data_IF_171084797215
#
_entry.id   IF_171084797215
#
_cell.length_a   1.000
_cell.length_b   1.000
_cell.length_c   1.000
_cell.angle_alpha   90.00
_cell.angle_beta   90.00
_cell.angle_gamma   90.00
#
_symmetry.space_group_name_H-M   'P 1'
#
loop_
_entity.id
_entity.type
_entity.pdbx_description
1 polymer ?
#
# COMPACT_ATOMS: atom_id res chain seq x y z
N UNK A 1 55.40 -25.42 -0.02
CA UNK A 1 54.55 -24.31 -0.44
C UNK A 1 53.54 -23.75 1.23
N UNK A 2 53.60 -22.15 0.96
CA UNK A 2 53.73 -21.89 2.39
C UNK A 2 51.88 -21.87 2.83
N UNK A 3 52.07 -22.33 3.83
CA UNK A 3 50.75 -22.40 4.72
C UNK A 3 49.81 -21.39 4.79
N UNK A 4 50.63 -19.93 4.80
CA UNK A 4 50.17 -18.94 4.87
C UNK A 4 49.87 -18.45 3.58
N UNK A 5 50.26 -18.89 2.58
CA UNK A 5 49.42 -18.49 1.12
C UNK A 5 48.39 -19.12 0.73
N UNK A 6 48.40 -20.70 1.37
CA UNK A 6 47.28 -21.40 1.05
C UNK A 6 45.67 -20.98 2.40
N UNK A 7 46.36 -20.12 3.59
CA UNK A 7 44.89 -19.42 4.20
C UNK A 7 44.49 -18.36 3.26
N UNK A 8 45.26 -17.48 3.26
CA UNK A 8 44.81 -15.95 1.91
C UNK A 8 43.97 -16.82 1.09
N UNK A 9 44.22 -18.01 -0.12
CA UNK A 9 43.54 -18.43 -0.87
C UNK A 9 41.65 -18.64 -0.43
N UNK A 10 42.24 -19.48 0.70
CA UNK A 10 40.66 -19.83 1.19
C UNK A 10 40.05 -18.95 1.67
N UNK A 11 40.45 -17.76 2.33
CA UNK A 11 39.33 -16.51 2.91
C UNK A 11 39.28 -15.96 1.75
N UNK A 12 39.62 -15.76 0.84
CA UNK A 12 39.19 -15.12 -0.45
C UNK A 12 38.27 -15.82 -1.23
N UNK A 13 38.24 -17.32 -1.19
CA UNK A 13 37.39 -17.85 -1.82
C UNK A 13 35.81 -17.75 -0.72
N UNK A 14 36.18 -18.09 0.52
CA UNK A 14 34.77 -17.64 1.59
C UNK A 14 34.52 -15.97 0.92
N UNK A 15 34.61 -15.35 1.13
CA UNK A 15 34.75 -14.23 0.96
C UNK A 15 33.94 -14.12 -0.21
N UNK A 16 34.55 -14.52 -1.49
CA UNK A 16 33.66 -15.11 -2.43
C UNK A 16 32.20 -15.63 -2.76
N UNK A 17 31.86 -16.60 -1.87
CA UNK A 17 31.37 -17.98 -1.39
C UNK A 17 30.08 -16.54 -0.81
N UNK A 18 30.79 -15.71 -0.32
CA UNK A 18 29.68 -14.91 0.83
C UNK A 18 28.84 -14.04 0.12
N UNK A 19 30.41 -12.90 -1.07
CA UNK A 19 29.30 -12.44 -2.05
C UNK A 19 28.28 -12.84 -3.16
N UNK A 20 28.38 -14.09 -3.23
CA UNK A 20 27.10 -14.86 -3.88
C UNK A 20 26.37 -15.56 -3.71
N UNK A 21 26.03 -14.71 -2.25
CA UNK A 21 24.31 -14.54 -1.88
C UNK A 21 24.26 -13.71 -3.03
N UNK A 22 23.82 -14.50 -4.52
CA UNK A 22 22.14 -14.24 -5.52
C UNK A 22 21.28 -13.86 -4.27
N UNK A 23 20.73 -12.76 -3.18
CA UNK A 23 19.50 -12.08 -4.08
C UNK A 23 18.99 -12.30 -5.03
N UNK A 24 17.99 -13.67 -4.92
CA UNK A 24 17.96 -14.19 -6.48
C UNK A 24 16.59 -12.93 -6.48
N UNK A 25 16.79 -12.40 -7.38
CA UNK A 25 15.85 -10.45 -7.98
C UNK A 25 14.31 -11.47 -8.32
N UNK A 26 13.36 -12.00 -7.75
CA UNK A 26 12.16 -12.44 -8.30
C UNK A 26 11.98 -11.49 -9.46
N UNK A 27 11.98 -12.57 -10.84
CA UNK A 27 11.19 -11.74 -11.71
C UNK A 27 9.70 -11.75 -11.80
N UNK A 28 9.67 -10.32 -11.46
CA UNK A 28 7.73 -10.82 -11.26
C UNK A 28 7.29 -9.93 -12.45
N UNK A 29 6.43 -11.25 -13.42
CA UNK A 29 5.85 -10.33 -14.53
C UNK A 29 4.61 -9.72 -14.19
N UNK A 30 4.49 -8.29 -14.49
CA UNK A 30 3.29 -7.66 -14.86
C UNK A 30 1.98 -8.65 -15.32
N UNK A 31 0.44 -8.73 -15.18
CA UNK A 31 -0.54 -8.61 -15.73
C UNK A 31 -1.17 -7.62 -16.24
N UNK A 32 -1.48 -7.82 -17.37
CA UNK A 32 -2.51 -6.85 -17.73
C UNK A 32 -3.49 -6.95 -17.30
N UNK A 33 -4.60 -6.06 -16.99
CA UNK A 33 -5.69 -6.24 -16.24
C UNK A 33 -6.54 -4.98 -17.04
N UNK A 34 -8.08 -4.92 -17.20
CA UNK A 34 -9.02 -3.95 -17.86
C UNK A 34 -9.64 -3.46 -16.96
N UNK A 35 -9.85 -2.35 -16.34
CA UNK A 35 -11.00 -2.06 -15.05
C UNK A 35 -12.15 -2.12 -16.04
N UNK A 36 -12.26 -1.43 -17.12
CA UNK A 36 -13.79 -1.66 -17.84
C UNK A 36 -14.12 -2.94 -18.17
N UNK A 37 -13.67 -3.90 -18.61
CA UNK A 37 -13.72 -5.15 -18.53
C UNK A 37 -13.95 -5.71 -17.18
N UNK A 38 -13.46 -5.30 -16.25
CA UNK A 38 -13.74 -5.79 -14.69
C UNK A 38 -15.25 -5.52 -14.08
N UNK A 39 -15.05 -4.25 -14.30
CA UNK A 39 -16.18 -3.96 -14.11
C UNK A 39 -17.74 -4.05 -14.58
N UNK A 40 -17.42 -4.82 -15.85
CA UNK A 40 -18.64 -5.14 -16.76
C UNK A 40 -19.05 -6.23 -16.16
N UNK A 41 -17.84 -7.20 -15.80
CA UNK A 41 -17.93 -8.75 -15.48
C UNK A 41 -18.33 -8.56 -14.28
N UNK A 42 -18.28 -7.99 -13.37
CA UNK A 42 -19.07 -7.89 -12.09
C UNK A 42 -20.40 -7.52 -11.79
N UNK A 43 -20.55 -6.45 -12.73
CA UNK A 43 -22.05 -5.84 -12.70
C UNK A 43 -22.75 -7.25 -13.46
N UNK A 44 -22.47 -7.98 -14.44
CA UNK A 44 -23.15 -9.56 -15.33
C UNK A 44 -23.24 -10.44 -14.15
N UNK A 45 -22.08 -10.27 -13.28
CA UNK A 45 -21.99 -12.08 -12.70
C UNK A 45 -22.15 -11.00 -11.12
N UNK A 46 -22.90 -10.61 -10.50
CA UNK A 46 -23.22 -9.90 -9.42
C UNK A 46 -23.73 -10.66 -8.40
N UNK A 47 -24.10 -12.40 -8.72
CA UNK A 47 -24.79 -13.06 -8.14
C UNK A 47 -23.78 -13.72 -7.42
N UNK A 48 -22.32 -13.90 -7.96
CA UNK A 48 -20.78 -14.46 -7.52
C UNK A 48 -21.00 -13.23 -6.23
N UNK A 49 -21.16 -11.99 -6.28
CA UNK A 49 -20.30 -10.91 -5.71
C UNK A 49 -21.40 -10.85 -4.94
N UNK A 50 -22.42 -11.50 -4.56
CA UNK A 50 -23.84 -11.08 -3.75
C UNK A 50 -22.98 -10.89 -2.27
N UNK A 51 -23.10 -10.01 -2.35
CA UNK A 51 -22.42 -9.85 -0.34
C UNK A 51 -23.12 -10.43 0.27
N UNK A 52 -23.37 -11.28 0.94
CA UNK A 52 -24.22 -11.95 2.67
C UNK A 52 -24.47 -10.83 3.09
N UNK A 53 -26.04 -10.47 2.63
CA UNK A 53 -27.14 -8.88 3.59
C UNK A 53 -26.95 -9.46 4.96
N UNK A 54 -26.04 -10.71 5.59
CA UNK A 54 -26.77 -11.46 7.12
C UNK A 54 -25.01 -11.70 7.23
N UNK A 55 -24.42 -11.60 6.71
CA UNK A 55 -23.00 -12.09 7.44
C UNK A 55 -22.54 -11.42 8.27
N UNK A 56 -21.82 -11.36 9.72
CA UNK A 56 -21.40 -11.17 10.85
C UNK A 56 -20.20 -10.34 10.38
N UNK A 57 -20.44 -8.35 10.66
CA UNK A 57 -19.36 -8.29 9.92
C UNK A 57 -18.29 -8.71 11.08
N UNK A 58 -17.36 -9.11 10.12
CA UNK A 58 -16.28 -9.60 10.44
C UNK A 58 -15.40 -8.58 10.42
N UNK A 59 -15.05 -8.01 11.72
CA UNK A 59 -14.03 -7.57 12.58
C UNK A 59 -12.61 -8.43 11.67
N UNK A 60 -12.01 -7.58 10.87
CA UNK A 60 -10.44 -7.86 10.38
C UNK A 60 -9.51 -7.83 11.58
N UNK A 61 -10.35 -8.84 12.66
CA UNK A 61 -9.50 -9.23 13.59
C UNK A 61 -8.47 -9.69 13.33
N UNK A 62 -7.13 -8.98 12.61
CA UNK A 62 -5.86 -9.64 12.26
C UNK A 62 -5.02 -10.05 13.41
N UNK A 63 -5.89 -10.55 14.26
CA UNK A 63 -4.86 -10.94 15.47
C UNK A 63 -3.94 -9.82 16.17
N UNK A 64 -4.15 -8.91 16.14
CA UNK A 64 -3.85 -7.69 16.31
C UNK A 64 -3.71 -7.14 18.03
N UNK A 65 -3.87 -7.90 18.38
CA UNK A 65 -3.59 -7.34 20.32
C UNK A 65 -3.38 -5.85 19.90
N UNK A 66 -4.60 -5.03 20.50
CA UNK A 66 -4.84 -4.02 20.46
C UNK A 66 -3.29 -3.27 21.40
N UNK A 67 -2.58 -2.58 20.94
CA UNK A 67 -1.23 -2.22 21.58
C UNK A 67 -2.03 -1.61 22.58
N UNK A 68 -1.54 -2.12 23.91
CA UNK A 68 -2.02 -1.36 25.06
C UNK A 68 -1.73 0.20 25.11
N UNK A 69 -2.35 0.86 25.13
CA UNK A 69 -1.95 2.54 24.91
C UNK A 69 -1.17 3.27 26.06
N UNK A 70 -1.51 1.74 27.27
CA UNK A 70 -0.58 2.04 28.49
C UNK A 70 0.30 1.64 28.90
N UNK A 71 1.07 2.00 27.64
CA UNK A 71 2.59 2.13 27.92
C UNK A 71 3.09 3.63 28.42
N UNK A 72 4.32 3.42 29.65
CA UNK A 72 4.42 4.50 30.36
C UNK A 72 5.23 5.11 29.54
N UNK A 73 4.32 6.72 28.94
CA UNK A 73 5.35 7.16 28.57
C UNK A 73 6.36 7.89 28.95
N UNK A 74 8.07 7.71 28.36
CA UNK A 74 8.68 7.83 29.27
C UNK A 74 8.72 9.58 29.90
N UNK A 75 9.46 9.51 31.00
CA UNK A 75 9.00 11.02 32.03
C UNK A 75 9.87 12.03 30.71
N UNK A 76 11.16 11.32 29.91
CA UNK A 76 11.50 12.60 29.10
C UNK A 76 10.92 12.70 27.84
N UNK A 77 9.58 12.25 27.42
CA UNK A 77 9.47 12.19 26.38
C UNK A 77 8.70 13.22 26.73
N UNK A 78 7.69 13.52 28.08
CA UNK A 78 6.97 14.65 28.61
C UNK A 78 7.60 15.93 28.42
N UNK A 79 8.98 16.39 28.84
CA UNK A 79 9.44 17.30 28.94
C UNK A 79 10.04 18.04 28.11
N UNK A 80 10.55 16.72 26.51
CA UNK A 80 10.37 17.35 25.21
C UNK A 80 9.43 18.60 24.77
N UNK A 81 7.93 17.70 24.85
CA UNK A 81 7.02 18.40 24.59
C UNK A 81 6.70 19.59 25.30
N UNK A 82 7.16 19.49 26.32
CA UNK A 82 6.54 20.73 27.44
C UNK A 82 7.67 22.02 26.43
N UNK A 83 9.34 21.59 26.30
CA UNK A 83 9.92 22.28 25.85
C UNK A 83 9.55 23.33 24.28
N UNK A 84 8.60 22.48 23.55
CA UNK A 84 8.28 22.75 22.36
C UNK A 84 7.08 23.26 22.27
N UNK A 85 6.46 23.75 23.81
CA UNK A 85 5.00 24.36 23.69
C UNK A 85 5.07 25.70 24.03
N UNK A 86 6.81 26.68 24.08
CA UNK A 86 6.99 28.25 23.86
C UNK A 86 6.04 28.41 23.43
N UNK A 87 4.86 28.93 23.34
CA UNK A 87 3.77 29.55 22.36
C UNK A 87 4.70 30.91 22.08
N UNK A 88 5.46 31.28 20.52
CA UNK A 88 6.51 32.39 19.62
C UNK A 88 5.12 33.70 20.58
N UNK A 89 5.76 34.36 21.37
CA UNK A 89 5.04 35.59 21.77
C UNK A 89 5.31 36.91 20.98
N UNK A 90 4.93 36.39 19.88
CA UNK A 90 4.71 37.27 19.02
C UNK A 90 3.32 37.71 18.70
N UNK A 91 2.81 38.86 18.03
CA UNK A 91 1.94 39.22 17.52
C UNK A 91 1.28 38.25 16.50
N UNK A 92 0.76 37.15 15.92
CA UNK A 92 0.27 36.09 15.12
C UNK A 92 -0.64 36.97 14.13
N UNK A 93 0.73 36.80 12.97
CA UNK A 93 -0.13 37.62 11.92
C UNK A 93 -1.62 37.26 11.61
N UNK A 94 -2.51 38.08 11.21
CA UNK A 94 -3.57 37.46 10.77
C UNK A 94 -3.67 35.73 9.89
N UNK A 95 -4.58 34.83 10.68
CA UNK A 95 -3.74 33.66 9.43
C UNK A 95 -5.24 33.53 8.47
N UNK A 96 -4.36 33.90 7.30
CA UNK A 96 -5.78 34.25 6.37
C UNK A 96 -6.20 33.13 6.12
N UNK A 97 -7.57 33.32 5.78
CA UNK A 97 -9.14 32.12 6.31
C UNK A 97 -8.41 30.99 4.63
N UNK A 98 -9.11 29.90 5.14
CA UNK A 98 -8.47 28.61 4.06
C UNK A 98 -9.26 29.07 2.68
N UNK A 99 -8.92 28.53 1.67
CA UNK A 99 -9.48 29.28 0.38
C UNK A 99 -10.84 28.08 0.63
N UNK A 100 -12.01 28.49 0.19
CA UNK A 100 -13.60 27.33 0.26
C UNK A 100 -12.58 26.71 -0.92
N UNK A 101 -13.25 25.41 -0.61
CA UNK A 101 -13.56 23.94 -1.88
C UNK A 101 -14.31 25.05 -3.06
N UNK A 102 -13.83 24.77 -4.15
CA UNK A 102 -14.36 24.95 -5.69
C UNK A 102 -15.62 23.90 -5.75
N UNK A 103 -15.57 22.61 -5.32
CA UNK A 103 -16.30 21.75 -5.30
C UNK A 103 -16.33 20.86 -4.54
N UNK A 104 -17.99 20.20 -4.33
CA UNK A 104 -17.74 19.49 -3.16
C UNK A 104 -18.83 18.15 -3.54
N UNK A 105 -18.61 16.58 -3.39
CA UNK A 105 -19.10 15.85 -4.36
C UNK A 105 -18.84 14.66 -3.57
N UNK A 106 -19.72 14.11 -2.91
CA UNK A 106 -20.46 12.46 -2.31
C UNK A 106 -18.97 10.74 -2.97
N UNK A 107 -17.96 10.83 -2.40
CA UNK A 107 -16.73 10.19 -2.71
C UNK A 107 -17.37 8.93 -2.44
N UNK A 108 -16.35 7.88 -1.59
CA UNK A 108 -17.08 6.18 -1.41
C UNK A 108 -17.85 6.36 -0.28
N UNK A 109 -19.03 5.34 -0.37
CA UNK A 109 -20.01 5.16 0.65
C UNK A 109 -19.80 3.82 1.56
N UNK A 110 -19.35 3.58 2.52
CA UNK A 110 -18.90 2.76 3.04
C UNK A 110 -19.94 1.74 3.25
N UNK A 111 -20.18 0.50 2.44
CA UNK A 111 -21.22 -0.02 2.25
C UNK A 111 -21.31 -1.06 3.62
N UNK A 112 -21.05 -0.89 4.90
CA UNK A 112 -20.48 -1.41 6.19
C UNK A 112 -20.15 -3.03 5.91
N UNK A 113 -19.46 -3.45 5.21
CA UNK A 113 -18.67 -4.45 5.34
C UNK A 113 -17.50 -4.86 5.66
N UNK A 114 -16.79 -3.97 5.67
CA UNK A 114 -14.91 -4.03 6.45
C UNK A 114 -14.70 -2.74 7.50
N UNK A 115 -14.18 -3.01 8.75
CA UNK A 115 -14.36 -2.20 9.20
C UNK A 115 -12.70 -2.44 9.55
N UNK A 116 -11.67 -1.53 9.73
CA UNK A 116 -11.89 -0.03 9.27
C UNK A 116 -11.90 -0.59 7.90
N UNK A 117 -12.36 0.74 7.27
CA UNK A 117 -12.54 1.31 5.99
C UNK A 117 -11.07 1.39 5.18
N UNK A 118 -10.12 1.77 5.91
CA UNK A 118 -9.37 2.12 5.46
C UNK A 118 -9.07 3.45 3.92
N UNK A 119 -9.62 4.45 3.96
CA UNK A 119 -10.12 5.10 2.71
C UNK A 119 -8.40 5.80 2.06
N UNK A 120 -8.39 5.53 0.86
CA UNK A 120 -7.04 6.92 0.72
C UNK A 120 -8.04 7.06 -1.24
N UNK A 121 -7.30 8.14 -1.61
CA UNK A 121 -7.42 8.54 -2.39
C UNK A 121 -6.41 9.47 -3.33
N UNK A 122 -6.42 9.69 -4.76
CA UNK A 122 -5.28 10.60 -5.77
C UNK A 122 -6.47 11.18 -6.60
N UNK A 123 -6.13 12.08 -7.02
CA UNK A 123 -6.39 12.87 -8.29
C UNK A 123 -5.47 13.02 -9.54
N UNK A 124 -5.98 12.53 -10.06
CA UNK A 124 -5.15 12.63 -11.59
C UNK A 124 -5.68 13.68 -12.36
N UNK A 125 -5.19 14.04 -13.72
CA UNK A 125 -5.97 14.98 -14.50
C UNK A 125 -7.47 15.44 -14.84
N UNK A 126 -7.86 14.46 -14.72
CA UNK A 126 -9.52 14.22 -15.58
C UNK A 126 -9.95 13.28 -13.93
N UNK A 127 -9.77 12.62 -13.34
CA UNK A 127 -10.20 11.48 -12.44
C UNK A 127 -9.75 11.59 -11.16
N UNK A 128 -10.51 11.45 -10.18
CA UNK A 128 -10.63 11.31 -8.70
C UNK A 128 -11.07 10.17 -8.71
N UNK A 129 -10.20 8.90 -7.70
CA UNK A 129 -9.64 7.83 -7.30
C UNK A 129 -10.16 7.52 -5.77
N UNK A 130 -11.00 7.02 -5.14
CA UNK A 130 -10.96 6.57 -4.08
C UNK A 130 -10.50 5.08 -3.90
N UNK A 131 -9.73 4.97 -3.05
CA UNK A 131 -9.65 3.10 -2.40
C UNK A 131 -9.89 3.20 -1.40
N UNK A 132 -10.78 1.88 -0.44
CA UNK A 132 -10.91 1.22 0.74
C UNK A 132 -10.70 -0.30 0.96
N UNK A 133 -10.86 -0.57 1.49
CA UNK A 133 -10.63 -2.45 1.45
C UNK A 133 -12.09 -3.29 1.07
N UNK A 134 -13.01 -2.58 0.08
CA UNK A 134 -14.20 -2.60 -0.65
C UNK A 134 -13.84 -3.17 -1.79
N UNK A 135 -13.73 -1.56 -2.12
CA UNK A 135 -13.84 -1.07 -3.47
C UNK A 135 -12.82 -0.39 -3.68
N UNK A 136 -12.14 0.09 -5.04
CA UNK A 136 -11.62 1.12 -6.24
C UNK A 136 -13.00 1.62 -6.57
N UNK A 137 -13.43 3.26 -6.36
CA UNK A 137 -14.16 4.12 -7.32
C UNK A 137 -13.34 4.99 -7.97
N UNK A 138 -13.71 4.93 -9.09
CA UNK A 138 -13.40 6.20 -10.12
C UNK A 138 -14.05 6.92 -10.62
N UNK A 139 -14.24 8.35 -10.33
CA UNK A 139 -15.36 9.44 -10.69
C UNK A 139 -14.66 10.32 -11.11
N UNK A 140 -15.55 11.09 -12.13
CA UNK A 140 -14.97 12.40 -13.11
C UNK A 140 -14.24 13.86 -11.82
N UNK A 141 -13.92 14.72 -11.98
CA UNK A 141 -14.08 15.42 -11.46
C UNK A 141 -15.11 16.62 -10.90
N UNK A 142 -15.94 16.15 -11.59
CA UNK A 142 -17.90 16.36 -11.28
C UNK A 142 -18.30 15.75 -9.93
N UNK A 143 -17.87 14.54 -9.70
CA UNK A 143 -17.98 13.20 -8.86
C UNK A 143 -18.98 12.45 -9.90
N UNK A 144 -19.23 12.05 -11.02
CA UNK A 144 -19.70 11.40 -11.63
C UNK A 144 -19.36 9.97 -11.63
N UNK A 145 -20.01 8.95 -10.95
CA UNK A 145 -19.18 7.64 -11.20
C UNK A 145 -18.61 6.69 -12.34
N UNK A 146 -17.70 6.73 -12.77
CA UNK A 146 -17.13 6.07 -14.50
C UNK A 146 -16.95 4.51 -14.11
N UNK A 147 -16.08 4.19 -12.72
CA UNK A 147 -15.89 2.74 -12.49
C UNK A 147 -16.32 2.52 -10.56
N UNK A 148 -16.74 1.21 -10.59
CA UNK A 148 -16.11 0.79 -9.13
C UNK A 148 -16.07 -0.39 -8.92
N UNK A 149 -14.98 -1.13 -8.85
CA UNK A 149 -14.06 -2.55 -8.95
C UNK A 149 -14.05 -2.35 -7.67
N UNK A 150 -14.47 -4.26 -7.30
CA UNK A 150 -14.35 -5.01 -6.11
C UNK A 150 -12.60 -4.54 -5.91
N UNK A 151 -11.64 -4.54 -5.05
CA UNK A 151 -10.83 -4.37 -4.80
C UNK A 151 -9.75 -5.81 -4.82
N UNK A 152 -10.31 -6.92 -3.93
CA UNK A 152 -9.88 -8.40 -4.94
C UNK A 152 -10.47 -8.83 -6.22
N UNK A 153 -11.42 -8.18 -7.11
CA UNK A 153 -10.78 -8.63 -8.77
C UNK A 153 -9.64 -7.86 -9.05
N UNK A 154 -9.64 -6.42 -8.49
CA UNK A 154 -8.79 -5.48 -8.92
C UNK A 154 -7.29 -6.04 -9.02
N UNK A 155 -6.59 -6.12 -7.47
CA UNK A 155 -5.67 -6.53 -6.92
C UNK A 155 -5.40 -8.13 -7.17
N UNK A 156 -6.55 -8.91 -7.93
CA UNK A 156 -6.41 -10.22 -7.90
C UNK A 156 -6.11 -10.86 -6.70
N UNK A 157 -6.27 -10.77 -5.58
CA UNK A 157 -5.91 -10.81 -3.90
C UNK A 157 -6.97 -11.19 -3.33
N UNK A 158 -7.82 -12.08 -3.04
CA UNK A 158 -8.73 -12.62 -2.20
C UNK A 158 -9.20 -11.27 -0.97
N UNK A 159 -8.18 -11.36 -0.29
CA UNK A 159 -8.50 -10.98 0.94
C UNK A 159 -7.66 -9.78 0.94
N UNK A 160 -7.80 -8.91 -0.25
CA UNK A 160 -6.88 -7.99 -0.54
C UNK A 160 -7.48 -6.48 0.48
N UNK A 161 -6.22 -5.90 0.65
CA UNK A 161 -6.51 -4.66 2.09
C UNK A 161 -5.59 -3.69 2.19
N UNK A 162 -6.19 -2.73 2.87
CA UNK A 162 -4.78 -1.56 3.44
C UNK A 162 -4.55 -0.77 2.30
N UNK A 163 -5.13 0.18 1.15
CA UNK A 163 -4.71 -0.01 -0.03
C UNK A 163 -4.21 1.45 0.15
N UNK A 164 -3.40 1.79 -1.08
CA UNK A 164 -2.70 2.82 -0.65
C UNK A 164 -2.88 3.40 -2.69
N UNK A 165 -2.86 4.56 -2.82
CA UNK A 165 -3.13 5.24 -4.48
C UNK A 165 -2.42 6.65 -4.48
N UNK A 166 -1.81 6.89 -5.13
CA UNK A 166 -1.10 8.23 -5.73
C UNK A 166 -1.18 8.59 -7.25
N UNK A 167 -1.23 9.98 -7.47
CA UNK A 167 -0.91 9.82 -9.13
C UNK A 167 0.68 10.84 -9.45
N UNK A 168 1.25 9.90 -9.39
CA UNK A 168 2.49 10.68 -10.66
C UNK A 168 2.10 11.44 -11.97
N UNK A 169 2.09 13.20 -11.43
CA UNK A 169 2.16 13.84 -12.63
C UNK A 169 3.35 13.92 -13.58
N UNK A 170 4.57 13.66 -13.46
CA UNK A 170 5.10 13.44 -14.79
C UNK A 170 5.45 12.25 -15.45
N UNK A 171 5.17 10.91 -15.14
CA UNK A 171 4.83 9.71 -15.61
C UNK A 171 3.22 9.65 -16.40
N UNK A 172 2.46 10.50 -15.64
CA UNK A 172 1.34 10.44 -15.76
C UNK A 172 0.80 9.00 -15.58
N UNK A 173 0.79 8.61 -14.66
CA UNK A 173 0.07 7.26 -13.82
C UNK A 173 0.09 7.40 -12.54
N UNK A 174 -1.34 6.37 -12.28
CA UNK A 174 -1.90 6.51 -11.34
C UNK A 174 -0.64 5.16 -10.86
N UNK A 175 -0.15 5.32 -9.28
CA UNK A 175 0.27 3.88 -8.48
C UNK A 175 -0.69 3.46 -7.09
N UNK A 176 -0.34 2.06 -7.11
CA UNK A 176 -1.71 1.57 -5.95
C UNK A 176 -0.52 0.08 -5.23
N UNK A 177 -0.67 0.23 -3.82
CA UNK A 177 -0.36 -0.34 -3.54
C UNK A 177 -1.65 -1.37 -2.55
N UNK A 178 -1.67 -2.70 -1.93
CA UNK A 178 -2.56 -3.45 -1.11
C UNK A 178 -1.65 -4.46 -0.37
N UNK A 179 -2.15 -5.34 0.45
CA UNK A 179 -1.68 -6.17 1.05
C UNK A 179 -2.72 -7.85 1.04
N UNK A 180 -2.55 -8.50 1.24
CA UNK A 180 -3.37 -9.99 1.28
C UNK A 180 -3.84 -9.47 2.84
N UNK A 181 -4.98 -9.45 3.54
CA UNK A 181 -5.13 -9.67 4.86
C UNK A 181 -5.80 -11.31 4.79
N UNK A 182 -5.44 -11.66 6.65
CA UNK A 182 -5.51 -12.86 7.01
C UNK A 182 -5.14 -13.84 5.90
N UNK A 183 -3.42 -13.63 5.77
CA UNK A 183 -2.69 -15.05 5.10
C UNK A 183 -2.46 -16.61 5.88
N UNK A 184 -2.22 -16.90 5.36
CA UNK A 184 -1.79 -18.41 6.16
C UNK A 184 -0.47 -18.40 6.56
N UNK A 185 0.36 -18.03 5.17
CA UNK A 185 1.80 -17.92 5.02
C UNK A 185 2.39 -16.72 4.59
N UNK A 186 2.64 -16.35 5.12
CA UNK A 186 3.18 -14.88 4.52
C UNK A 186 1.87 -14.15 3.80
N UNK A 187 1.86 -12.62 3.84
CA UNK A 187 0.65 -12.33 3.19
C UNK A 187 1.27 -11.92 1.29
N UNK A 188 0.57 -11.87 0.37
CA UNK A 188 0.78 -11.45 -0.72
C UNK A 188 0.72 -9.35 -0.50
N UNK A 189 1.71 -8.75 -1.57
CA UNK A 189 1.89 -7.86 -1.36
C UNK A 189 1.54 -7.31 -3.09
N UNK A 190 0.20 -6.77 -3.15
CA UNK A 190 -0.14 -5.83 -4.83
C UNK A 190 0.55 -4.62 -5.12
N UNK A 191 1.16 -4.43 -6.07
CA UNK A 191 1.53 -3.06 -6.66
C UNK A 191 0.99 -3.03 -7.91
N UNK A 192 0.26 -2.21 -8.26
CA UNK A 192 -0.77 -1.67 -9.59
C UNK A 192 0.10 -0.39 -10.06
N UNK A 193 -0.06 -0.31 -11.59
CA UNK A 193 0.36 1.20 -12.29
C UNK A 193 -0.72 1.18 -13.76
N UNK A 194 -1.46 1.74 -13.24
CA UNK A 194 -2.26 2.49 -14.61
C UNK A 194 -1.22 2.77 -15.81
N UNK A 195 -1.74 2.04 -17.39
CA UNK A 195 -0.86 2.52 -17.84
C UNK A 195 -1.21 3.65 -19.15
N UNK A 196 -1.82 4.14 -18.47
CA UNK A 196 -2.47 5.89 -18.86
C UNK A 196 -2.30 6.93 -17.69
N UNK A 197 -3.38 8.34 -18.23
CA UNK A 197 -3.61 9.18 -16.69
C UNK A 197 -5.13 8.51 -16.86
N UNK A 198 -5.83 7.95 -17.47
CA UNK A 198 -7.24 7.24 -17.43
C UNK A 198 -7.34 6.29 -16.66
N UNK A 199 -7.62 6.29 -15.42
CA UNK A 199 -7.30 4.81 -14.92
C UNK A 199 -8.48 4.07 -14.61
N UNK A 200 -9.58 4.35 -15.58
CA UNK A 200 -10.04 3.62 -15.81
C UNK A 200 -10.01 2.51 -16.89
N UNK A 201 -8.84 2.71 -17.32
CA UNK A 201 -8.63 1.59 -18.65
C UNK A 201 -7.95 0.66 -18.03
N UNK A 202 -6.34 0.17 -18.87
CA UNK A 202 -5.76 -0.74 -18.63
C UNK A 202 -4.77 -0.49 -17.17
N UNK A 203 -4.16 -1.11 -15.98
CA UNK A 203 -3.23 -1.50 -15.40
C UNK A 203 -2.22 -2.31 -15.26
N UNK A 204 -1.03 -2.44 -14.91
CA UNK A 204 -0.13 -3.08 -14.96
C UNK A 204 -0.41 -4.15 -13.43
N UNK A 205 -0.54 -5.06 -13.44
CA UNK A 205 -0.35 -5.56 -11.88
C UNK A 205 0.71 -6.65 -11.31
N UNK A 206 1.70 -6.23 -10.61
CA UNK A 206 2.85 -7.06 -9.84
C UNK A 206 1.94 -7.74 -8.40
N UNK A 207 2.29 -9.15 -8.55
CA UNK A 207 1.76 -9.31 -7.32
C UNK A 207 2.67 -10.47 -6.50
N UNK A 208 3.30 -10.61 -5.44
CA UNK A 208 4.22 -11.36 -5.05
C UNK A 208 4.23 -11.56 -3.53
N UNK A 209 4.74 -12.66 -2.43
CA UNK A 209 5.06 -12.90 -1.03
C UNK A 209 6.47 -12.53 -1.08
N UNK A 210 6.53 -11.53 -0.51
CA UNK A 210 7.51 -11.09 0.12
C UNK A 210 8.28 -11.49 1.28
N UNK A 211 7.96 -12.38 1.90
CA UNK A 211 8.67 -13.00 2.49
C UNK A 211 7.41 -14.02 3.64
N UNK A 212 7.73 -15.40 3.97
CA UNK A 212 6.78 -16.14 4.65
C UNK A 212 7.23 -16.38 6.30
N UNK A 213 8.00 -15.27 6.85
CA UNK A 213 8.35 -15.32 8.30
C UNK A 213 7.27 -14.55 9.23
N UNK A 214 7.26 -13.37 8.29
CA UNK A 214 6.27 -11.90 8.52
C UNK A 214 5.41 -12.00 7.82
N UNK A 215 3.88 -10.91 8.41
CA UNK A 215 2.92 -10.78 7.92
C UNK A 215 3.37 -8.87 7.83
N UNK A 216 2.99 -8.21 6.56
CA UNK A 216 3.70 -7.40 6.22
C UNK A 216 1.67 -6.28 6.86
N UNK A 217 1.86 -5.12 6.66
CA UNK A 217 0.76 -4.63 7.13
C UNK A 217 0.89 -3.23 6.79
N UNK A 218 -0.24 -2.48 6.36
CA UNK A 218 -0.47 -1.14 6.00
C UNK A 218 0.54 -0.78 4.91
N UNK A 219 0.61 -1.08 3.53
CA UNK A 219 1.93 -0.67 2.78
C UNK A 219 1.32 0.47 2.45
N UNK A 220 2.67 1.98 2.73
CA UNK A 220 2.22 3.52 2.48
C UNK A 220 3.76 2.98 1.12
N UNK A 221 2.98 3.68 -0.07
CA UNK A 221 3.69 4.17 -0.99
C UNK A 221 4.14 5.60 -1.66
N UNK A 222 5.46 5.39 -1.73
CA UNK A 222 6.17 7.15 -2.44
C UNK A 222 7.05 6.81 -3.41
N UNK A 223 7.05 7.77 -4.28
CA UNK A 223 7.79 7.58 -5.69
C UNK A 223 8.91 9.36 -5.20
N UNK A 224 9.78 8.77 -6.58
CA UNK A 224 9.93 10.00 -7.17
C UNK A 224 10.60 9.79 -8.42
N UNK A 225 11.65 10.35 -9.53
CA UNK A 225 11.85 10.45 -11.20
C UNK A 225 11.68 8.68 -11.62
N UNK A 226 12.90 8.65 -10.61
CA UNK A 226 13.42 6.87 -10.55
C UNK A 226 12.84 5.97 -9.63
N UNK A 227 12.76 6.18 -8.16
CA UNK A 227 11.87 4.90 -7.96
C UNK A 227 10.46 5.21 -7.46
N UNK A 228 10.10 3.59 -7.19
CA UNK A 228 8.80 3.62 -6.78
C UNK A 228 9.26 2.79 -5.20
N UNK A 229 8.61 3.81 -4.20
CA UNK A 229 9.44 2.75 -2.32
C UNK A 229 7.88 2.52 -2.20
N UNK A 230 7.71 1.16 -2.01
CA UNK A 230 6.66 0.53 -1.10
C UNK A 230 6.98 0.49 0.62
N UNK A 231 6.43 0.68 1.58
CA UNK A 231 6.87 0.25 2.98
C UNK A 231 5.61 -0.22 3.83
N UNK A 232 5.69 -1.52 4.33
CA UNK A 232 5.22 -2.27 5.31
C UNK A 232 5.52 -2.04 6.73
N UNK A 233 4.94 -2.39 7.56
CA UNK A 233 5.14 -2.42 8.96
C UNK A 233 5.30 -4.19 9.37
N UNK A 234 6.22 -4.41 9.80
CA UNK A 234 6.74 -6.12 9.74
C UNK A 234 6.58 -6.47 11.40
N UNK A 235 5.55 -8.09 11.05
CA UNK A 235 5.43 -8.47 12.02
C UNK A 235 5.74 -10.02 12.09
N UNK A 236 6.81 -10.54 12.39
CA UNK A 236 7.07 -12.03 12.69
C UNK A 236 5.90 -12.84 12.92
N UNK A 237 5.64 -13.72 12.27
CA UNK A 237 4.23 -14.54 13.06
C UNK A 237 4.58 -15.77 13.37
N UNK A 238 5.87 -15.74 14.22
CA UNK A 238 6.37 -16.63 15.54
C UNK A 238 5.84 -15.38 16.56
N UNK A 239 5.60 -13.96 16.75
CA UNK A 239 5.52 -13.70 17.80
C UNK A 239 4.51 -12.57 17.80
N UNK A 240 4.17 -12.13 16.67
CA UNK A 240 2.70 -11.19 16.49
C UNK A 240 3.30 -9.98 16.81
N UNK A 241 4.88 -9.32 16.83
CA UNK A 241 4.99 -8.05 17.48
C UNK A 241 5.61 -6.98 16.00
N UNK A 242 5.13 -5.60 16.65
CA UNK A 242 5.86 -4.86 16.11
C UNK A 242 7.45 -4.93 16.03
N UNK A 243 8.08 -5.53 14.97
CA UNK A 243 9.46 -5.25 14.81
C UNK A 243 10.37 -4.45 13.96
N UNK A 244 9.74 -3.85 13.30
CA UNK A 244 9.80 -2.82 12.11
C UNK A 244 9.44 -2.41 10.78
N UNK A 245 9.85 -1.60 10.23
CA UNK A 245 9.06 -1.20 9.03
C UNK A 245 10.10 -1.78 7.72
N UNK A 246 9.73 -2.57 6.82
CA UNK A 246 10.11 -2.77 5.42
C UNK A 246 10.15 -1.96 3.93
N UNK A 247 11.23 -1.79 3.38
CA UNK A 247 11.02 -0.99 2.37
C UNK A 247 11.17 -1.75 1.15
N UNK A 248 10.71 -1.71 0.06
CA UNK A 248 10.49 -2.44 -1.16
C UNK A 248 11.11 -1.23 -2.08
N UNK A 249 12.07 -0.87 -3.22
CA UNK A 249 12.76 -0.09 -3.43
C UNK A 249 12.57 -0.66 -4.94
N UNK A 250 11.81 -0.30 -5.90
CA UNK A 250 11.52 -0.75 -7.18
C UNK A 250 11.71 0.37 -8.19
N UNK A 251 12.68 -0.14 -9.24
CA UNK A 251 13.03 0.32 -10.50
C UNK A 251 11.20 1.28 -11.21
N UNK A 252 11.24 2.25 -11.02
CA UNK A 252 9.84 2.97 -11.94
C UNK A 252 10.01 2.72 -13.55
N UNK A 253 11.13 2.94 -14.03
CA UNK A 253 11.19 2.78 -15.66
C UNK A 253 10.55 1.41 -15.79
N UNK A 254 11.26 0.07 -15.33
CA UNK A 254 10.76 -1.27 -15.09
C UNK A 254 9.13 -1.38 -14.72
N UNK A 255 8.38 -0.89 -13.87
CA UNK A 255 7.23 -0.99 -13.83
C UNK A 255 5.95 0.05 -14.73
N UNK A 256 6.74 1.12 -15.82
CA UNK A 256 6.16 1.79 -16.75
C UNK A 256 6.44 0.65 -17.93
N UNK A 257 7.05 -0.02 -18.19
CA UNK A 257 7.64 -0.45 -19.70
C UNK A 257 6.57 -1.82 -20.06
#
# INVERSE_FOLDING_TARGET
>A
MNFIAMIKNICVYIFLLLLSSNSMAQTIKPELINVKQLAKYEATHSDLFKVCGTCPKKEIDGGWKTLNHDLPIPADAIIKRQMNSQKPSGPSAPLSPSPNPVTSFLGYVDPSRTIPPDTHGAVGPNHVVTASNDYLLIQSKSGAEINRIAISSFTGVATSCDPYIQYDPESKRFFYSAIECNPVNGNKMAILVSNTSDPSEGWFRYSFVPDTSYLLDHPYLGFDNRWLVVSGRKFPQSTGNFTGTILFVLDKATLLA
#
